data_IF_128061529327
#
_entry.id   IF_128061529327
#
_cell.length_a   1.000
_cell.length_b   1.000
_cell.length_c   1.000
_cell.angle_alpha   90.00
_cell.angle_beta   90.00
_cell.angle_gamma   90.00
#
_symmetry.space_group_name_H-M   'P 1'
#
loop_
_entity.id
_entity.type
_entity.pdbx_description
1 polymer ?
#
# COMPACT_ATOMS: atom_id res chain seq x y z
N UNK A 1 14.68 23.95 31.58
CA UNK A 1 13.84 23.21 30.90
C UNK A 1 14.86 22.69 29.44
N UNK A 2 15.42 21.59 29.65
CA UNK A 2 16.70 21.13 28.48
C UNK A 2 15.89 20.44 27.81
N UNK A 3 15.56 20.52 26.49
CA UNK A 3 14.81 20.38 25.41
C UNK A 3 15.52 19.27 24.88
N UNK A 4 15.82 18.25 25.51
CA UNK A 4 16.31 16.52 25.46
C UNK A 4 16.48 16.85 23.63
N UNK A 5 17.03 16.68 22.99
CA UNK A 5 17.53 16.42 21.35
C UNK A 5 17.57 14.91 20.98
N UNK A 6 16.54 14.61 21.54
CA UNK A 6 17.01 12.89 20.71
C UNK A 6 16.67 12.94 19.31
N UNK A 7 18.41 13.15 19.02
CA UNK A 7 18.45 12.59 17.92
C UNK A 7 18.25 11.01 17.39
N UNK A 8 17.44 11.41 16.78
CA UNK A 8 16.89 10.39 16.05
C UNK A 8 17.72 9.54 14.90
N UNK A 9 18.40 7.88 15.85
CA UNK A 9 18.92 7.19 14.82
C UNK A 9 18.16 6.81 13.21
N UNK A 10 18.96 6.71 12.61
CA UNK A 10 18.46 6.58 11.48
C UNK A 10 17.76 5.53 11.01
N UNK A 11 17.27 4.65 12.19
CA UNK A 11 17.00 2.99 11.97
C UNK A 11 15.28 3.19 11.58
N UNK A 12 14.69 2.36 11.09
CA UNK A 12 13.00 2.24 11.33
C UNK A 12 12.72 1.75 12.76
N UNK A 13 11.96 2.50 12.89
CA UNK A 13 11.24 2.33 14.49
C UNK A 13 10.14 0.82 14.36
N UNK A 14 9.37 0.76 15.24
CA UNK A 14 8.50 -0.48 15.27
C UNK A 14 7.45 -0.27 14.28
N UNK A 15 6.78 1.37 14.34
CA UNK A 15 5.79 1.39 13.31
C UNK A 15 6.17 1.46 11.76
N UNK A 16 7.31 2.00 11.36
CA UNK A 16 7.42 1.80 10.40
C UNK A 16 7.87 0.62 9.67
N UNK A 17 8.52 -0.69 10.35
CA UNK A 17 8.64 -1.73 10.10
C UNK A 17 7.16 -2.89 10.34
N UNK A 18 5.60 -2.56 11.03
CA UNK A 18 5.01 -2.81 10.52
C UNK A 18 4.21 -2.27 9.09
N UNK A 19 4.39 -1.06 9.20
CA UNK A 19 3.86 -0.63 7.89
C UNK A 19 4.20 -1.44 6.65
N UNK A 20 5.33 -1.31 6.66
CA UNK A 20 6.68 -1.96 5.90
C UNK A 20 6.44 -3.51 5.79
N UNK A 21 6.13 -4.09 7.06
CA UNK A 21 5.85 -5.77 6.69
C UNK A 21 4.42 -6.09 5.97
N UNK A 22 3.24 -4.71 6.66
CA UNK A 22 1.91 -4.80 6.23
C UNK A 22 1.71 -4.55 4.41
N UNK A 23 2.60 -2.96 3.91
CA UNK A 23 2.62 -2.62 2.61
C UNK A 23 3.18 -3.71 2.14
N UNK A 24 4.05 -4.78 2.50
CA UNK A 24 4.70 -5.97 1.61
C UNK A 24 3.88 -6.99 1.57
N UNK A 25 3.08 -7.23 2.67
CA UNK A 25 2.14 -8.15 2.84
C UNK A 25 0.68 -8.14 1.47
N UNK A 26 0.39 -6.16 1.66
CA UNK A 26 -0.29 -6.39 0.19
C UNK A 26 0.08 -5.88 -0.90
N UNK A 27 1.29 -5.33 -1.03
CA UNK A 27 1.81 -5.84 -2.58
C UNK A 27 1.91 -7.16 -2.79
N UNK A 28 2.29 -8.17 -2.29
CA UNK A 28 2.17 -9.66 -2.64
C UNK A 28 1.17 -10.36 -2.82
N UNK A 29 0.18 -9.82 -2.15
CA UNK A 29 -1.04 -10.02 -2.84
C UNK A 29 -1.72 -9.80 -4.00
N UNK A 30 -1.47 -8.37 -4.21
CA UNK A 30 -1.41 -8.01 -5.41
C UNK A 30 -1.12 -8.23 -6.49
N UNK A 31 0.15 -8.58 -6.55
CA UNK A 31 0.75 -9.38 -7.45
C UNK A 31 0.14 -10.71 -7.91
N UNK A 32 -0.22 -11.46 -6.79
CA UNK A 32 -0.81 -12.88 -6.89
C UNK A 32 -2.41 -12.83 -7.09
N UNK A 33 -2.99 -12.15 -7.10
CA UNK A 33 -4.31 -11.87 -7.24
C UNK A 33 -4.57 -11.24 -8.85
N UNK A 34 -3.49 -10.23 -9.32
CA UNK A 34 -3.06 -10.00 -10.69
C UNK A 34 -3.06 -11.18 -11.53
N UNK A 35 -1.94 -12.38 -11.27
CA UNK A 35 -1.52 -13.00 -11.81
C UNK A 35 -3.01 -14.58 -12.03
N UNK A 36 -3.50 -14.67 -10.79
CA UNK A 36 -4.56 -15.34 -10.36
C UNK A 36 -5.65 -14.89 -11.57
N UNK A 37 -6.26 -13.54 -11.91
CA UNK A 37 -7.05 -13.09 -12.63
C UNK A 37 -6.70 -13.61 -14.16
N UNK A 38 -5.09 -13.51 -14.56
CA UNK A 38 -4.83 -13.82 -15.72
C UNK A 38 -4.91 -15.74 -16.02
N UNK A 39 -4.64 -15.80 -15.13
CA UNK A 39 -5.28 -17.76 -15.56
C UNK A 39 -6.30 -18.08 -15.40
N UNK A 40 -7.02 -17.33 -14.87
CA UNK A 40 -8.71 -17.16 -14.60
C UNK A 40 -9.76 -15.92 -14.66
N UNK A 41 -9.78 -15.25 -16.11
CA UNK A 41 -10.10 -13.99 -16.57
C UNK A 41 -11.45 -14.29 -16.55
N UNK A 42 -12.29 -13.14 -14.99
CA UNK A 42 -13.33 -13.20 -15.27
C UNK A 42 -13.86 -14.23 -13.70
N UNK A 43 -13.31 -15.36 -13.67
CA UNK A 43 -13.71 -16.19 -12.43
C UNK A 43 -13.69 -16.18 -10.87
N UNK A 44 -13.09 -14.59 -11.02
CA UNK A 44 -12.71 -13.89 -9.42
C UNK A 44 -14.18 -13.41 -9.13
N UNK A 45 -14.47 -12.24 -10.46
CA UNK A 45 -15.59 -11.49 -10.14
C UNK A 45 -17.26 -11.70 -9.97
N UNK A 46 -17.30 -11.34 -9.03
CA UNK A 46 -19.12 -11.71 -8.90
C UNK A 46 -20.31 -10.57 -9.92
N UNK A 47 -19.42 -9.71 -10.52
CA UNK A 47 -20.22 -9.62 -11.91
C UNK A 47 -19.29 -10.01 -13.24
N UNK A 48 -20.05 -10.14 -14.55
CA UNK A 48 -19.63 -9.97 -15.80
C UNK A 48 -19.34 -8.59 -16.07
N UNK A 49 -17.57 -8.67 -16.31
CA UNK A 49 -17.74 -7.33 -17.20
C UNK A 49 -16.56 -7.23 -18.39
N UNK A 50 -16.60 -6.18 -19.32
CA UNK A 50 -16.04 -6.32 -20.81
C UNK A 50 -14.73 -7.16 -20.46
N UNK A 51 -14.09 -7.51 -21.07
CA UNK A 51 -12.61 -7.52 -21.23
C UNK A 51 -11.44 -6.71 -20.78
N UNK A 52 -11.85 -5.86 -21.39
CA UNK A 52 -11.24 -4.73 -21.39
C UNK A 52 -10.93 -4.07 -19.60
N UNK A 53 -12.14 -4.18 -19.08
CA UNK A 53 -12.10 -3.98 -17.72
C UNK A 53 -11.51 -4.96 -16.87
N UNK A 54 -11.59 -6.19 -17.18
CA UNK A 54 -10.63 -6.94 -16.16
C UNK A 54 -8.93 -7.07 -16.94
N UNK A 55 -8.46 -6.70 -18.09
CA UNK A 55 -6.98 -6.28 -18.40
C UNK A 55 -6.98 -4.82 -17.50
N UNK A 56 -7.67 -3.76 -17.52
CA UNK A 56 -7.43 -2.87 -16.69
C UNK A 56 -6.83 -3.33 -15.01
N UNK A 57 -8.13 -4.00 -14.83
CA UNK A 57 -7.98 -4.42 -13.32
C UNK A 57 -6.55 -5.35 -12.71
N UNK A 58 -5.97 -5.66 -13.89
CA UNK A 58 -5.03 -6.48 -13.59
C UNK A 58 -4.15 -5.79 -14.06
N UNK A 59 -3.62 -4.93 -14.87
CA UNK A 59 -2.66 -4.12 -14.76
C UNK A 59 -2.35 -3.19 -13.41
N UNK A 60 -3.63 -2.76 -12.90
CA UNK A 60 -3.67 -2.18 -11.99
C UNK A 60 -3.14 -3.01 -10.63
N UNK A 61 -3.93 -4.26 -10.30
CA UNK A 61 -3.01 -5.10 -9.49
C UNK A 61 -1.60 -4.91 -9.50
N UNK A 62 -0.83 -4.97 -10.68
CA UNK A 62 0.26 -5.44 -10.75
C UNK A 62 1.14 -3.84 -10.94
N UNK A 63 0.41 -2.50 -11.15
CA UNK A 63 1.13 -1.24 -10.85
C UNK A 63 1.26 -0.96 -9.47
N UNK A 64 -0.09 -1.16 -9.00
CA UNK A 64 0.38 -1.04 -7.13
C UNK A 64 0.62 -2.00 -6.68
N UNK A 65 1.01 -3.28 -6.96
CA UNK A 65 1.85 -3.99 -6.10
C UNK A 65 3.33 -3.87 -6.50
N UNK A 66 3.94 -3.42 -7.64
CA UNK A 66 4.90 -2.88 -7.73
C UNK A 66 5.27 -1.51 -7.04
N UNK A 67 4.35 -0.57 -7.02
CA UNK A 67 4.49 0.33 -6.83
C UNK A 67 5.01 0.92 -4.80
N UNK A 68 3.85 -0.27 -4.15
CA UNK A 68 3.52 -0.95 -3.36
C UNK A 68 5.16 -1.28 -2.56
N UNK A 69 5.62 -2.07 -3.33
CA UNK A 69 6.99 -2.84 -3.05
C UNK A 69 7.95 -1.20 -3.10
N UNK A 70 8.32 -0.84 -4.23
CA UNK A 70 9.18 0.97 -4.46
C UNK A 70 9.08 1.62 -2.95
N UNK A 71 7.79 1.17 -2.26
CA UNK A 71 7.48 2.73 -0.95
C UNK A 71 8.18 1.67 -0.15
N UNK A 72 7.55 0.50 0.19
CA UNK A 72 8.22 -0.21 1.58
C UNK A 72 9.91 0.39 1.32
N UNK A 73 10.89 -0.10 0.21
CA UNK A 73 11.98 -0.11 0.19
C UNK A 73 12.35 0.98 0.97
N UNK A 74 11.66 2.28 0.46
CA UNK A 74 11.92 3.71 0.06
C UNK A 74 11.82 4.11 1.91
N UNK A 75 10.66 3.44 2.34
CA UNK A 75 9.99 3.49 4.07
C UNK A 75 10.66 3.16 4.60
N UNK A 76 11.87 1.86 4.78
CA UNK A 76 12.57 1.35 5.49
C UNK A 76 13.99 1.72 4.87
N UNK A 77 14.61 2.66 4.04
CA UNK A 77 15.47 3.09 3.69
C UNK A 77 15.43 4.47 4.98
N UNK A 78 14.44 4.76 5.68
CA UNK A 78 14.15 6.24 6.31
C UNK A 78 14.33 7.47 5.57
N UNK A 79 13.65 7.14 3.72
CA UNK A 79 13.61 8.33 3.48
C UNK A 79 12.38 9.35 2.64
N UNK A 80 12.44 9.93 3.27
CA UNK A 80 11.51 11.26 3.19
C UNK A 80 10.25 10.57 1.94
N UNK A 81 11.19 10.57 0.59
CA UNK A 81 10.59 10.25 -0.44
C UNK A 81 9.75 8.86 -0.25
N UNK A 82 10.42 7.81 0.78
CA UNK A 82 9.59 6.65 0.87
C UNK A 82 8.20 6.62 1.64
N UNK A 83 7.86 7.63 2.54
CA UNK A 83 6.74 8.02 3.62
C UNK A 83 6.00 8.37 2.53
N UNK A 84 6.38 9.45 1.74
CA UNK A 84 5.14 9.45 0.47
C UNK A 84 4.91 8.90 0.07
N UNK A 85 5.72 8.25 -1.15
CA UNK A 85 5.09 6.90 -1.74
C UNK A 85 4.21 6.27 -1.66
N UNK A 86 4.47 5.77 0.03
CA UNK A 86 3.56 4.65 0.61
C UNK A 86 2.48 5.56 1.32
N UNK A 87 2.48 6.52 1.16
CA UNK A 87 0.93 7.48 1.50
C UNK A 87 0.25 7.45 -0.10
N UNK A 88 0.60 8.01 -0.53
CA UNK A 88 0.40 7.74 -2.01
C UNK A 88 -0.19 6.51 -2.86
N UNK A 89 0.80 5.42 -3.36
CA UNK A 89 0.12 4.33 -2.99
C UNK A 89 -0.86 4.25 -2.45
N UNK A 90 -1.05 3.46 -1.11
CA UNK A 90 -2.21 3.88 0.01
C UNK A 90 -3.26 4.14 -0.49
N UNK A 91 -3.66 5.72 -0.51
CA UNK A 91 -4.60 6.50 -1.39
C UNK A 91 -5.20 5.42 -2.67
N UNK A 92 -4.29 5.50 -3.81
CA UNK A 92 -4.83 4.97 -4.77
C UNK A 92 -5.42 4.07 -5.08
N UNK A 93 -4.74 3.39 -3.85
CA UNK A 93 -5.34 1.33 -3.48
C UNK A 93 -6.63 1.63 -2.88
N UNK A 94 -6.71 2.39 -2.07
CA UNK A 94 -8.14 2.56 -1.43
C UNK A 94 -8.68 2.81 -2.13
N UNK A 95 -8.78 4.14 -3.02
CA UNK A 95 -9.58 4.49 -4.60
C UNK A 95 -10.03 3.15 -4.98
N UNK A 96 -9.29 2.77 -5.74
CA UNK A 96 -8.95 1.16 -6.96
C UNK A 96 -9.85 0.53 -6.06
N UNK A 97 -9.77 0.28 -4.97
CA UNK A 97 -10.59 -1.15 -4.32
C UNK A 97 -12.02 -0.93 -3.91
N UNK A 98 -12.27 0.82 -3.56
CA UNK A 98 -13.58 1.07 -3.50
C UNK A 98 -14.68 1.17 -4.72
N UNK A 99 -13.76 1.20 -5.79
CA UNK A 99 -14.03 0.95 -6.80
C UNK A 99 -14.75 -0.42 -6.90
N UNK A 100 -13.08 -1.18 -7.19
CA UNK A 100 -13.54 -2.39 -7.20
C UNK A 100 -14.98 -3.68 -6.57
N UNK A 101 -14.94 -3.04 -5.19
CA UNK A 101 -16.02 -3.10 -4.25
C UNK A 101 -17.50 -3.64 -5.49
N UNK A 102 -17.59 -2.65 -6.33
CA UNK A 102 -18.83 -2.42 -7.31
C UNK A 102 -18.82 -3.79 -8.16
N UNK A 103 -17.82 -4.47 -8.20
CA UNK A 103 -17.39 -5.64 -9.47
C UNK A 103 -17.37 -6.91 -8.39
N UNK A 104 -16.84 -6.64 -7.43
CA UNK A 104 -16.06 -7.78 -6.76
C UNK A 104 -16.26 -7.22 -4.96
N UNK A 105 -17.07 -8.11 -4.13
CA UNK A 105 -17.51 -7.59 -3.08
C UNK A 105 -15.91 -7.85 -2.07
N UNK A 106 -15.09 -9.07 -2.50
CA UNK A 106 -13.87 -9.52 -1.61
C UNK A 106 -12.64 -8.24 -1.90
N UNK A 107 -12.59 -7.07 -2.83
CA UNK A 107 -12.01 -6.21 -2.85
C UNK A 107 -11.99 -4.86 -1.71
N UNK A 108 -13.36 -5.10 -0.68
CA UNK A 108 -13.35 -4.43 0.40
C UNK A 108 -12.05 -5.23 1.15
N UNK A 109 -11.66 -6.28 1.36
CA UNK A 109 -10.80 -6.62 2.05
C UNK A 109 -9.35 -5.73 1.81
N UNK A 110 -8.75 -5.44 0.17
CA UNK A 110 -8.02 -5.01 -0.11
C UNK A 110 -7.19 -3.40 0.18
N UNK A 111 -8.32 -2.55 0.68
CA UNK A 111 -7.92 -1.52 1.39
C UNK A 111 -7.56 -1.77 3.10
N UNK A 112 -7.94 -2.36 3.90
CA UNK A 112 -8.30 -2.56 4.97
C UNK A 112 -6.93 -1.92 5.35
N UNK A 113 -5.37 -3.07 4.86
CA UNK A 113 -4.17 -2.68 5.19
C UNK A 113 -3.57 -1.10 4.73
N UNK A 114 -4.09 -1.05 3.34
CA UNK A 114 -3.91 0.72 3.27
C UNK A 114 -4.35 1.81 4.23
N UNK A 115 -5.16 1.47 4.97
CA UNK A 115 -6.21 2.46 5.58
C UNK A 115 -5.52 2.15 7.20
N UNK A 116 -5.18 1.25 7.12
CA UNK A 116 -4.49 0.87 8.63
C UNK A 116 -2.55 1.23 8.47
N UNK A 117 -1.99 1.33 7.81
CA UNK A 117 -0.89 2.31 7.18
C UNK A 117 -1.08 3.60 7.28
N UNK A 118 -1.77 3.87 6.04
CA UNK A 118 -2.24 5.60 6.54
C UNK A 118 -2.64 6.31 7.98
N UNK A 119 -3.24 5.14 8.61
CA UNK A 119 -3.71 6.38 10.25
C UNK A 119 -2.50 5.88 10.81
N UNK A 120 -1.92 5.17 11.11
CA UNK A 120 -0.58 4.68 11.53
C UNK A 120 0.61 6.04 11.17
N UNK A 121 1.01 6.26 9.83
CA UNK A 121 1.81 7.39 9.35
C UNK A 121 1.46 8.81 9.49
N UNK A 122 0.25 8.85 9.46
CA UNK A 122 -0.74 10.40 9.73
C UNK A 122 -0.35 10.69 11.08
N UNK A 123 -0.57 9.55 11.83
CA UNK A 123 -0.63 9.99 13.48
C UNK A 123 0.63 10.13 13.95
N UNK A 124 1.38 9.56 13.61
CA UNK A 124 2.89 9.77 13.72
C UNK A 124 3.32 10.70 12.62
N UNK A 125 3.37 11.85 11.98
CA UNK A 125 3.82 11.86 10.65
C UNK A 125 4.54 13.45 11.17
N UNK A 126 4.91 14.08 12.41
CA UNK A 126 5.34 14.82 12.65
C UNK A 126 6.77 14.27 12.98
N UNK A 127 7.05 13.20 13.84
CA UNK A 127 8.18 12.60 14.41
C UNK A 127 8.50 11.64 13.51
N UNK A 128 7.91 10.91 12.62
CA UNK A 128 8.49 9.97 11.43
C UNK A 128 9.27 11.10 10.40
N UNK A 129 8.70 11.85 10.16
CA UNK A 129 9.22 13.01 9.08
C UNK A 129 10.67 13.76 9.84
N UNK A 130 10.40 13.73 10.83
CA UNK A 130 11.56 14.56 11.67
C UNK A 130 13.09 13.56 11.78
N UNK A 131 12.32 12.35 11.72
CA UNK A 131 13.65 11.40 12.08
C UNK A 131 13.73 11.23 10.37
N UNK A 132 13.40 11.05 9.21
CA UNK A 132 14.04 10.65 8.16
C UNK A 132 14.61 11.86 7.54
N UNK A 133 15.69 11.09 6.26
CA UNK A 133 16.66 11.67 5.55
C UNK A 133 16.02 12.73 4.40
#
# INVERSE_FOLDING_TARGET
>A
MVKKEIHSSGKPNRSIILVALLGTLQSAGRIVFGYLSTITPGGLLDVEVAPIIIQFINAMFFLLGILGFIAVVGLLMMRRWGFWATVFVSVLTILFDIWGVTIQFTAAMGFVVPVISLLILLVKKSQLLGSMK
#
